data_IF_605720565816
#
_entry.id   IF_605720565816
#
_cell.length_a   1.000
_cell.length_b   1.000
_cell.length_c   1.000
_cell.angle_alpha   90.00
_cell.angle_beta   90.00
_cell.angle_gamma   90.00
#
_symmetry.space_group_name_H-M   'P 1'
#
loop_
_entity.id
_entity.type
_entity.pdbx_description
1 polymer ?
#
# COMPACT_ATOMS: atom_id res chain seq x y z
N UNK A 1 1.56 8.34 1.75
CA UNK A 1 1.60 9.97 2.01
C UNK A 1 2.89 10.78 1.76
N UNK A 2 3.06 10.25 2.38
CA UNK A 2 4.67 11.04 2.00
C UNK A 2 5.23 11.21 0.51
N UNK A 3 4.97 10.17 -0.08
CA UNK A 3 4.88 10.12 -1.54
C UNK A 3 3.92 11.32 -2.46
N UNK A 4 2.87 11.44 -2.11
CA UNK A 4 1.87 12.11 -2.83
C UNK A 4 2.76 13.98 -1.80
N UNK A 5 2.84 14.43 -0.52
CA UNK A 5 3.55 15.17 0.01
C UNK A 5 4.33 15.72 -0.70
N UNK A 6 5.15 14.90 -1.53
CA UNK A 6 6.31 15.33 -1.80
C UNK A 6 6.41 16.58 -3.29
N UNK A 7 5.26 15.79 -3.79
CA UNK A 7 4.83 16.51 -5.22
C UNK A 7 4.10 17.57 -4.90
N UNK A 8 3.28 17.42 -3.93
CA UNK A 8 2.23 18.62 -3.12
C UNK A 8 2.91 20.11 -3.15
N UNK A 9 4.21 20.07 -2.36
CA UNK A 9 4.81 21.27 -2.17
C UNK A 9 5.67 21.55 -3.17
N UNK A 10 5.89 20.78 -4.97
CA UNK A 10 6.80 21.27 -5.09
C UNK A 10 6.16 22.19 -6.33
N UNK A 11 7.53 22.59 -7.21
CA UNK A 11 7.26 23.37 -8.26
C UNK A 11 6.38 22.47 -9.62
N UNK A 12 6.56 21.40 -10.07
CA UNK A 12 5.89 20.26 -10.60
C UNK A 12 4.51 20.32 -10.97
N UNK A 13 3.94 21.04 -12.17
CA UNK A 13 2.96 20.81 -12.21
C UNK A 13 1.76 19.59 -12.38
N UNK A 14 1.42 19.07 -11.13
CA UNK A 14 0.59 17.63 -11.55
C UNK A 14 -0.76 18.17 -11.73
N UNK A 15 -1.80 17.54 -12.93
CA UNK A 15 -2.51 17.31 -12.89
C UNK A 15 -3.31 15.99 -12.21
N UNK A 16 -2.72 14.88 -11.99
CA UNK A 16 -4.15 14.02 -11.46
C UNK A 16 -3.03 13.07 -10.96
N UNK A 17 -3.56 12.49 -9.82
CA UNK A 17 -3.01 11.41 -8.69
C UNK A 17 -3.41 10.24 -9.11
N UNK A 18 -2.82 9.33 -9.90
CA UNK A 18 -3.50 7.79 -9.87
C UNK A 18 -2.23 6.90 -8.97
N UNK A 19 -3.32 6.52 -8.10
CA UNK A 19 -3.03 5.30 -7.27
C UNK A 19 -3.55 3.85 -7.34
N UNK A 20 -2.01 3.02 -7.86
CA UNK A 20 -3.28 1.76 -8.04
C UNK A 20 -2.46 1.03 -6.90
N UNK A 21 -3.30 0.02 -5.96
CA UNK A 21 -3.35 -0.23 -5.03
C UNK A 21 -4.22 -2.17 -5.21
N UNK A 22 -3.66 -3.15 -4.23
CA UNK A 22 -4.53 -4.19 -4.04
C UNK A 22 -5.61 -3.67 -3.84
N UNK A 23 -6.76 -4.52 -3.63
CA UNK A 23 -8.30 -4.29 -3.41
C UNK A 23 -8.30 -4.16 -2.24
N UNK A 24 -7.77 -5.19 -1.19
CA UNK A 24 -7.48 -5.09 0.21
C UNK A 24 -6.89 -4.14 0.90
N UNK A 25 -6.13 -3.33 0.26
CA UNK A 25 -5.51 -1.42 0.73
C UNK A 25 -6.35 -0.54 0.35
N UNK A 26 -8.07 -0.54 -0.31
CA UNK A 26 -8.84 0.04 -0.99
C UNK A 26 -9.00 1.06 0.11
N UNK A 27 -9.79 0.71 1.59
CA UNK A 27 -10.54 1.76 2.18
C UNK A 27 -9.04 2.31 2.43
N UNK A 28 -7.70 1.76 3.19
CA UNK A 28 -6.86 2.34 3.92
C UNK A 28 -6.25 3.60 2.75
N UNK A 29 -5.83 3.42 1.76
CA UNK A 29 -5.76 4.36 0.70
C UNK A 29 -6.69 5.25 0.94
N UNK A 30 -7.96 5.10 0.52
CA UNK A 30 -8.89 6.22 0.68
C UNK A 30 -8.78 7.46 1.83
N UNK A 31 -8.49 6.27 3.22
CA UNK A 31 -8.77 7.02 3.98
C UNK A 31 -6.95 7.87 4.41
N UNK A 32 -6.48 7.87 4.01
CA UNK A 32 -4.85 8.15 3.67
C UNK A 32 -5.12 9.66 2.52
N UNK A 33 -5.80 9.55 1.26
CA UNK A 33 -5.97 10.54 0.77
C UNK A 33 -6.73 11.88 1.26
N UNK A 34 -8.32 10.95 2.08
CA UNK A 34 -8.79 12.09 2.43
C UNK A 34 -8.12 13.13 3.74
N UNK A 35 -6.97 12.33 4.87
CA UNK A 35 -6.61 13.06 5.57
C UNK A 35 -5.14 14.10 5.04
N UNK A 36 -5.15 13.82 3.67
CA UNK A 36 -4.07 14.71 2.93
C UNK A 36 -4.56 15.86 2.41
N UNK A 37 -6.51 15.98 2.18
CA UNK A 37 -7.08 16.87 1.70
C UNK A 37 -6.84 17.77 0.65
N UNK A 38 -6.07 16.48 -0.39
CA UNK A 38 -5.64 16.30 -1.58
C UNK A 38 -6.67 18.02 -2.54
N UNK A 39 -6.13 18.92 -3.02
CA UNK A 39 -6.49 19.35 -3.86
C UNK A 39 -6.53 19.31 -5.11
N UNK A 40 -5.94 18.10 -5.66
CA UNK A 40 -5.89 17.86 -7.26
C UNK A 40 -6.61 16.60 -7.48
N UNK A 41 -7.13 16.35 -8.66
CA UNK A 41 -7.52 15.13 -9.30
C UNK A 41 -6.62 13.77 -8.48
N UNK A 42 -7.77 13.03 -7.69
CA UNK A 42 -7.20 11.53 -7.82
C UNK A 42 -7.80 10.84 -8.54
N UNK A 43 -6.98 9.34 -9.01
CA UNK A 43 -8.40 7.67 -8.98
C UNK A 43 -7.46 7.14 -8.50
N UNK A 44 -8.07 5.98 -7.73
CA UNK A 44 -7.56 4.84 -7.43
C UNK A 44 -8.09 3.58 -8.07
N UNK A 45 -7.06 2.71 -8.47
CA UNK A 45 -7.02 1.38 -9.04
C UNK A 45 -6.68 -0.02 -8.35
N UNK A 46 -7.92 -0.46 -8.16
CA UNK A 46 -7.51 -1.63 -7.28
C UNK A 46 -7.79 -2.84 -8.23
N UNK A 47 -6.46 -3.73 -8.13
CA UNK A 47 -6.13 -4.80 -8.38
C UNK A 47 -6.85 -6.07 -7.87
N UNK A 48 -7.29 -6.73 -8.08
CA UNK A 48 -7.89 -7.96 -7.31
C UNK A 48 -7.26 -8.48 -7.19
N UNK A 49 -5.79 -9.05 -7.78
CA UNK A 49 -4.44 -9.70 -7.24
C UNK A 49 -3.51 -9.16 -7.37
N UNK A 50 -2.39 -9.14 -7.07
CA UNK A 50 -1.14 -8.70 -7.62
C UNK A 50 -0.42 -9.35 -8.94
N UNK A 51 -0.10 -8.48 -9.78
CA UNK A 51 0.47 -9.00 -11.51
C UNK A 51 1.87 -8.13 -11.29
N UNK A 52 2.66 -8.16 -10.33
CA UNK A 52 3.78 -7.31 -10.36
C UNK A 52 3.80 -5.75 -11.24
N UNK A 53 4.50 -5.45 -11.41
CA UNK A 53 4.73 -4.06 -12.17
C UNK A 53 4.55 -3.74 -13.38
N UNK A 54 4.59 -4.76 -14.69
CA UNK A 54 4.22 -4.33 -15.45
C UNK A 54 2.49 -4.10 -15.96
N UNK A 55 1.44 -4.92 -15.71
CA UNK A 55 0.14 -5.01 -15.73
C UNK A 55 -0.43 -3.52 -15.01
N UNK A 56 0.49 -3.24 -13.85
CA UNK A 56 0.17 -2.38 -12.98
C UNK A 56 0.57 -0.79 -13.78
N UNK A 57 1.72 -0.39 -14.71
CA UNK A 57 2.34 0.60 -15.55
C UNK A 57 0.81 0.55 -16.78
N UNK A 58 0.61 -0.48 -17.32
CA UNK A 58 -0.25 -0.40 -18.60
C UNK A 58 -1.30 0.02 -18.35
N UNK A 59 -1.77 -0.24 -16.91
CA UNK A 59 -3.17 -0.11 -16.34
C UNK A 59 -3.25 1.74 -16.51
N UNK A 60 -1.83 1.84 -15.67
CA UNK A 60 -1.93 3.61 -14.99
C UNK A 60 -1.73 4.48 -16.74
N UNK A 61 -1.01 3.69 -17.76
CA UNK A 61 -0.86 4.43 -19.00
C UNK A 61 -2.31 4.46 -20.27
N UNK A 62 -3.39 3.62 -19.28
CA UNK A 62 -4.15 3.59 -20.03
C UNK A 62 -5.70 4.27 -19.88
N UNK A 63 -5.58 4.45 -18.28
CA UNK A 63 -7.02 5.53 -17.54
C UNK A 63 -6.78 7.08 -17.83
N UNK A 64 -5.82 7.33 -18.82
CA UNK A 64 -5.60 9.20 -18.97
C UNK A 64 -5.03 9.37 -20.32
N UNK A 65 -5.09 10.33 -20.74
CA UNK A 65 -4.97 10.80 -22.38
C UNK A 65 -3.55 10.17 -23.10
N UNK A 66 -3.55 9.62 -23.84
CA UNK A 66 -2.11 9.29 -24.69
C UNK A 66 -0.79 10.41 -24.67
N UNK A 67 -1.21 11.71 -24.49
CA UNK A 67 -0.51 12.70 -24.20
C UNK A 67 -0.20 13.22 -23.17
N UNK A 68 -0.42 12.57 -22.21
CA UNK A 68 -0.20 13.13 -21.04
C UNK A 68 1.09 12.18 -20.43
N UNK A 69 1.89 12.84 -19.60
CA UNK A 69 3.37 12.75 -19.02
C UNK A 69 3.07 11.86 -17.88
N UNK A 70 2.82 10.67 -17.75
CA UNK A 70 3.11 9.91 -16.61
C UNK A 70 4.17 9.93 -16.10
N UNK A 71 4.52 9.95 -14.34
CA UNK A 71 5.74 9.61 -13.84
C UNK A 71 5.25 8.74 -12.74
N UNK A 72 6.09 7.62 -13.08
CA UNK A 72 5.56 6.27 -12.23
C UNK A 72 6.57 6.56 -10.61
N UNK A 73 6.06 6.20 -9.75
CA UNK A 73 6.82 6.33 -8.50
C UNK A 73 6.56 5.80 -7.68
N UNK A 74 7.19 4.81 -6.95
CA UNK A 74 7.39 3.88 -5.64
C UNK A 74 6.49 4.48 -4.60
N UNK A 75 5.65 4.05 -4.16
CA UNK A 75 5.32 4.61 -2.94
C UNK A 75 6.01 4.33 -1.47
N UNK A 76 6.97 3.48 -1.41
CA UNK A 76 7.94 3.06 0.19
C UNK A 76 9.37 3.35 -0.16
N UNK A 77 9.36 4.30 -1.25
CA UNK A 77 11.16 4.76 -1.42
C UNK A 77 11.05 6.34 -0.83
N UNK A 78 12.02 6.42 -0.25
CA UNK A 78 12.92 7.51 0.54
C UNK A 78 13.76 8.51 -0.39
N UNK A 79 13.40 9.67 -1.03
CA UNK A 79 13.73 10.36 -1.61
C UNK A 79 14.31 11.84 -1.19
N UNK A 80 15.48 12.66 -1.46
CA UNK A 80 15.65 14.20 -0.70
C UNK A 80 14.71 14.69 -2.16
N UNK A 81 13.42 15.28 -1.66
CA UNK A 81 12.64 15.91 -2.04
C UNK A 81 13.08 17.03 -3.25
N UNK A 82 13.49 17.79 -2.86
CA UNK A 82 14.09 19.06 -3.55
C UNK A 82 14.81 18.25 -4.88
N UNK A 83 15.98 17.59 -4.01
CA UNK A 83 16.98 16.84 -5.34
C UNK A 83 15.97 16.55 -6.98
N UNK A 84 15.07 15.64 -6.18
CA UNK A 84 13.98 14.38 -6.99
C UNK A 84 13.53 15.86 -8.12
N UNK A 85 12.82 16.68 -7.50
CA UNK A 85 11.75 17.28 -8.30
C UNK A 85 12.48 18.07 -8.56
N UNK A 86 13.26 18.72 -8.42
CA UNK A 86 14.15 19.27 -9.78
C UNK A 86 14.62 18.56 -10.51
N UNK A 87 15.74 16.96 -10.31
CA UNK A 87 15.76 16.04 -11.37
C UNK A 87 14.35 15.68 -12.57
N UNK A 88 13.59 15.87 -11.82
CA UNK A 88 12.20 15.34 -12.81
C UNK A 88 12.06 17.13 -13.98
N UNK A 89 11.73 18.20 -13.53
CA UNK A 89 11.58 18.87 -13.77
C UNK A 89 12.55 19.32 -14.97
N UNK A 90 14.17 18.75 -14.84
CA UNK A 90 14.72 19.06 -16.03
C UNK A 90 15.24 17.92 -16.81
N UNK A 91 14.27 16.83 -16.46
CA UNK A 91 14.63 15.41 -17.39
C UNK A 91 13.08 15.65 -18.36
N UNK A 92 12.15 16.18 -17.79
CA UNK A 92 10.99 15.99 -18.62
C UNK A 92 10.93 16.84 -19.91
N UNK A 93 12.00 17.48 -20.76
CA UNK A 93 12.35 17.77 -21.89
C UNK A 93 12.12 16.83 -22.51
N UNK A 94 12.80 15.53 -22.01
CA UNK A 94 13.17 14.41 -23.08
C UNK A 94 12.32 13.16 -23.57
N UNK A 95 11.35 13.76 -22.49
CA UNK A 95 9.61 12.80 -22.62
C UNK A 95 8.98 12.63 -24.09
N UNK A 96 9.18 13.22 -25.23
CA UNK A 96 8.75 13.00 -26.60
C UNK A 96 9.22 11.88 -26.96
N UNK A 97 8.76 10.76 -26.89
CA UNK A 97 9.10 9.77 -28.09
C UNK A 97 10.16 8.83 -27.40
N UNK A 98 9.97 8.74 -25.45
CA UNK A 98 10.91 8.32 -25.09
C UNK A 98 10.60 7.96 -23.50
N UNK A 99 11.08 6.63 -22.90
CA UNK A 99 11.31 6.43 -21.86
C UNK A 99 12.34 6.96 -21.01
N UNK A 100 11.97 7.80 -19.74
CA UNK A 100 13.07 8.24 -18.76
C UNK A 100 13.05 7.09 -17.49
N UNK A 101 14.32 6.63 -17.03
CA UNK A 101 14.41 6.06 -15.67
C UNK A 101 15.37 7.04 -15.14
N UNK A 102 15.46 6.92 -13.98
CA UNK A 102 16.39 7.49 -12.76
C UNK A 102 17.20 6.15 -12.40
N UNK A 103 18.85 6.99 -12.21
CA UNK A 103 19.76 5.96 -11.56
C UNK A 103 20.62 5.96 -10.42
N UNK A 104 20.83 5.50 -9.51
CA UNK A 104 21.25 6.11 -7.86
C UNK A 104 23.27 5.29 -8.80
N UNK A 105 23.72 5.67 -8.49
CA UNK A 105 25.36 5.74 -7.89
C UNK A 105 25.42 4.33 -7.33
N UNK A 106 25.65 3.68 -7.43
CA UNK A 106 26.36 1.87 -6.58
C UNK A 106 27.05 2.30 -5.40
N UNK A 107 26.86 1.57 -3.86
CA UNK A 107 27.67 1.95 -3.25
C UNK A 107 28.33 0.30 -2.75
N UNK A 108 27.83 -0.74 -3.30
CA UNK A 108 28.04 -2.02 -2.63
C UNK A 108 27.06 -3.13 -3.93
N UNK A 109 27.79 -4.51 -4.31
CA UNK A 109 27.06 -5.16 -5.62
C UNK A 109 25.89 -5.57 -4.73
N UNK A 110 24.85 -4.77 -4.87
CA UNK A 110 23.14 -5.11 -4.85
C UNK A 110 23.04 -6.09 -5.72
N UNK A 111 22.40 -7.00 -5.44
CA UNK A 111 21.68 -8.48 -6.38
C UNK A 111 20.09 -8.33 -6.40
N UNK A 112 19.48 -7.35 -5.62
CA UNK A 112 18.03 -7.39 -5.72
C UNK A 112 17.78 -6.13 -6.54
N UNK A 113 18.54 -4.91 -6.93
CA UNK A 113 18.12 -4.18 -7.54
C UNK A 113 18.69 -4.23 -9.33
N UNK A 114 18.31 -3.50 -10.11
CA UNK A 114 18.21 -3.46 -11.64
C UNK A 114 19.51 -2.74 -12.02
N UNK A 115 20.30 -3.09 -12.70
CA UNK A 115 21.11 -2.16 -13.28
C UNK A 115 21.57 -1.35 -14.69
N UNK A 116 21.72 -0.19 -15.22
CA UNK A 116 21.44 0.46 -15.73
C UNK A 116 22.58 1.05 -16.56
N UNK A 117 23.43 0.86 -17.48
CA UNK A 117 24.28 1.48 -18.14
C UNK A 117 24.12 2.89 -19.25
N UNK A 118 24.88 3.94 -18.91
CA UNK A 118 24.63 4.93 -19.09
C UNK A 118 25.56 5.64 -20.00
N UNK A 119 25.71 6.79 -20.80
CA UNK A 119 26.99 7.64 -21.37
C UNK A 119 26.53 9.39 -20.67
N UNK A 120 27.37 10.26 -21.18
CA UNK A 120 27.89 11.31 -20.88
C UNK A 120 26.53 11.99 -21.29
N UNK A 121 25.50 11.56 -22.15
CA UNK A 121 24.70 12.47 -22.37
C UNK A 121 23.12 11.59 -22.21
N UNK A 122 23.05 10.93 -21.05
CA UNK A 122 22.38 10.29 -20.73
C UNK A 122 20.94 9.35 -21.35
N UNK A 123 22.11 8.55 -22.49
CA UNK A 123 21.43 7.35 -23.19
C UNK A 123 21.48 6.24 -22.37
N UNK A 124 20.80 5.55 -21.91
CA UNK A 124 20.63 3.90 -21.79
C UNK A 124 21.26 2.81 -22.62
N UNK A 125 22.23 2.46 -22.26
CA UNK A 125 22.62 1.99 -23.11
C UNK A 125 22.56 0.69 -22.94
N UNK A 126 22.06 0.11 -22.17
CA UNK A 126 21.53 -1.46 -21.50
C UNK A 126 20.99 -1.32 -20.13
N UNK A 127 20.29 -2.50 -19.63
CA UNK A 127 19.67 -2.59 -18.55
C UNK A 127 19.53 -4.18 -18.34
N UNK A 128 19.99 -4.06 -16.76
CA UNK A 128 19.80 -5.53 -16.58
C UNK A 128 19.22 -5.41 -15.18
N UNK A 129 18.43 -6.33 -15.30
CA UNK A 129 17.31 -6.88 -13.57
C UNK A 129 18.12 -7.58 -12.96
N UNK A 130 18.45 -7.68 -11.30
CA UNK A 130 19.24 -8.54 -10.69
C UNK A 130 19.85 -9.59 -10.57
N UNK A 131 21.22 -8.64 -11.40
CA UNK A 131 22.07 -9.53 -11.72
C UNK A 131 22.84 -10.36 -10.47
N UNK A 132 23.72 -11.44 -11.26
CA UNK A 132 24.21 -12.40 -10.02
C UNK A 132 25.73 -11.02 -9.15
N UNK A 133 25.98 -11.96 -8.66
CA UNK A 133 26.97 -11.59 -7.67
C UNK A 133 28.20 -10.71 -8.30
N UNK A 134 29.20 -11.68 -9.04
CA UNK A 134 29.90 -11.77 -9.74
C UNK A 134 29.63 -10.61 -10.97
N UNK A 135 28.52 -10.40 -11.79
CA UNK A 135 28.28 -9.64 -12.68
C UNK A 135 27.98 -8.02 -11.87
N UNK A 136 27.38 -7.87 -10.78
CA UNK A 136 27.33 -7.18 -9.68
C UNK A 136 28.58 -6.03 -9.45
N UNK A 137 29.48 -7.10 -9.23
CA UNK A 137 30.79 -6.66 -9.11
C UNK A 137 31.59 -6.15 -10.21
N UNK A 138 31.21 -6.30 -11.39
CA UNK A 138 31.99 -5.95 -12.31
C UNK A 138 31.20 -5.31 -12.77
N UNK A 139 30.05 -4.61 -12.89
CA UNK A 139 29.42 -3.57 -13.03
C UNK A 139 29.66 -1.99 -12.11
N UNK A 140 30.23 -2.38 -10.71
CA UNK A 140 30.56 -1.33 -9.67
C UNK A 140 32.15 -1.25 -10.31
N UNK A 141 32.91 -2.01 -11.05
CA UNK A 141 34.45 -1.66 -11.13
C UNK A 141 34.27 -1.00 -12.45
N UNK A 142 33.57 -1.19 -13.24
CA UNK A 142 33.51 -0.01 -14.63
C UNK A 142 33.03 0.91 -14.40
N UNK A 143 32.08 1.19 -13.38
CA UNK A 143 32.22 2.92 -12.91
C UNK A 143 30.81 3.43 -13.56
N UNK A 144 30.33 3.04 -15.26
CA UNK A 144 29.24 3.29 -15.98
C UNK A 144 27.92 2.66 -15.38
N UNK A 145 27.65 2.06 -14.40
CA UNK A 145 26.08 1.81 -14.20
C UNK A 145 25.62 1.98 -12.89
N UNK A 146 25.00 2.28 -12.89
CA UNK A 146 23.42 3.14 -11.60
C UNK A 146 22.81 1.70 -11.59
N UNK A 147 22.30 2.02 -10.46
CA UNK A 147 21.40 1.23 -9.68
C UNK A 147 19.49 1.58 -10.39
N UNK A 148 18.69 1.17 -10.70
CA UNK A 148 17.40 1.46 -11.21
C UNK A 148 16.63 2.13 -9.64
N UNK A 149 16.33 3.26 -9.61
CA UNK A 149 15.64 3.73 -9.06
C UNK A 149 13.90 3.48 -9.09
N UNK A 150 13.06 2.68 -9.71
CA UNK A 150 12.00 1.63 -9.63
C UNK A 150 11.26 3.22 -10.51
N UNK A 151 12.15 4.61 -10.89
CA UNK A 151 11.02 5.44 -11.66
C UNK A 151 11.16 5.84 -12.72
N UNK A 152 9.95 5.65 -13.39
CA UNK A 152 9.79 5.89 -14.83
C UNK A 152 9.25 7.39 -15.40
N UNK A 153 9.62 8.11 -15.92
CA UNK A 153 8.52 9.12 -16.81
C UNK A 153 8.55 8.82 -18.24
N UNK A 154 7.49 9.31 -18.64
CA UNK A 154 7.19 9.04 -20.33
C UNK A 154 5.72 9.39 -20.73
N UNK A 155 5.51 9.73 -22.36
CA UNK A 155 4.26 9.69 -22.26
C UNK A 155 2.87 8.65 -22.45
N UNK A 156 2.05 8.88 -22.38
CA UNK A 156 1.43 7.51 -22.42
C UNK A 156 1.56 6.64 -23.67
N UNK A 157 1.09 7.75 -24.78
CA UNK A 157 1.47 6.86 -26.16
C UNK A 157 2.89 6.16 -26.52
N UNK A 158 3.27 6.51 -25.55
CA UNK A 158 5.05 5.78 -25.87
C UNK A 158 5.06 4.58 -25.01
N UNK A 159 4.35 4.78 -23.74
CA UNK A 159 4.59 3.02 -23.06
C UNK A 159 3.55 2.57 -23.42
N UNK A 160 2.14 3.19 -24.22
CA UNK A 160 1.30 1.97 -25.13
C UNK A 160 2.36 1.01 -26.15
N UNK A 161 3.12 1.86 -27.01
CA UNK A 161 3.65 1.45 -27.57
C UNK A 161 4.57 0.57 -27.78
N UNK A 162 5.76 0.77 -26.11
CA UNK A 162 6.18 -0.34 -25.62
C UNK A 162 5.53 -1.53 -25.42
N UNK A 163 4.69 -1.24 -24.55
CA UNK A 163 3.71 -2.81 -24.55
C UNK A 163 2.99 -3.41 -25.81
N UNK A 164 2.47 -2.37 -26.89
CA UNK A 164 2.36 -3.30 -28.24
C UNK A 164 3.59 -3.67 -29.01
N UNK A 165 4.32 -3.64 -28.52
CA UNK A 165 5.89 -4.08 -29.23
C UNK A 165 6.71 -5.32 -28.35
N UNK A 166 6.96 -5.21 -27.19
CA UNK A 166 7.10 -6.28 -26.22
C UNK A 166 6.73 -7.25 -25.37
N UNK A 167 5.35 -6.66 -24.91
CA UNK A 167 3.82 -7.35 -24.14
C UNK A 167 2.88 -7.41 -24.68
N UNK A 168 2.68 -7.74 -25.69
CA UNK A 168 1.27 -7.16 -26.25
C UNK A 168 0.51 -7.85 -26.01
N UNK A 169 0.39 -9.15 -24.85
CA UNK A 169 -0.46 -9.69 -24.14
C UNK A 169 -1.22 -9.34 -23.57
N UNK A 170 -0.04 -8.91 -22.46
CA UNK A 170 -0.84 -7.25 -21.31
C UNK A 170 -1.48 -6.51 -21.91
N UNK A 171 -0.76 -5.79 -22.78
CA UNK A 171 -1.61 -4.97 -23.21
C UNK A 171 -3.24 -5.31 -23.51
N UNK A 172 -3.22 -6.27 -24.16
CA UNK A 172 -4.68 -6.46 -24.47
C UNK A 172 -5.63 -6.83 -23.14
N UNK A 173 -5.05 -7.66 -22.79
CA UNK A 173 -5.47 -8.17 -21.16
C UNK A 173 -5.84 -6.62 -20.40
N UNK A 174 -4.72 -5.57 -20.48
CA UNK A 174 -5.32 -4.98 -19.68
C UNK A 174 -6.45 -3.92 -20.25
N UNK A 175 -6.50 -4.21 -21.52
CA UNK A 175 -7.50 -2.93 -22.28
C UNK A 175 -8.79 -3.66 -21.91
N UNK A 176 -8.99 -4.89 -22.22
CA UNK A 176 -10.01 -5.75 -21.75
C UNK A 176 -10.90 -5.60 -20.66
N UNK A 177 -9.66 -5.41 -19.72
CA UNK A 177 -9.87 -5.36 -17.94
C UNK A 177 -10.53 -4.28 -18.12
N UNK A 178 -10.17 -3.17 -18.19
CA UNK A 178 -10.22 -1.93 -17.74
C UNK A 178 -11.87 -1.80 -18.38
N UNK A 179 -12.03 -2.04 -19.71
CA UNK A 179 -13.56 -1.92 -20.26
C UNK A 179 -14.38 -2.76 -19.57
N UNK A 180 -14.12 -3.76 -18.51
CA UNK A 180 -15.49 -4.04 -17.90
C UNK A 180 -15.17 -3.97 -16.65
N UNK A 181 -14.27 -2.73 -16.04
CA UNK A 181 -14.17 -2.52 -14.54
C UNK A 181 -15.04 -2.19 -14.11
N UNK A 182 -15.57 -1.83 -13.10
CA UNK A 182 -16.56 -0.55 -12.44
C UNK A 182 -16.10 0.92 -11.99
N UNK A 183 -16.23 1.81 -12.47
CA UNK A 183 -15.71 2.74 -12.10
C UNK A 183 -16.78 3.73 -11.11
N UNK A 184 -16.10 4.24 -10.16
CA UNK A 184 -17.04 4.50 -9.22
C UNK A 184 -16.39 5.71 -7.86
N UNK A 185 -16.59 6.93 -7.73
CA UNK A 185 -16.45 7.25 -6.78
C UNK A 185 -15.07 7.64 -6.75
N UNK A 186 -14.31 7.78 -7.64
CA UNK A 186 -12.58 8.27 -8.23
C UNK A 186 -12.35 6.71 -7.83
N UNK A 187 -12.60 5.45 -8.02
CA UNK A 187 -12.06 4.01 -8.03
C UNK A 187 -12.32 3.41 -8.83
N UNK A 188 -11.55 2.80 -9.67
CA UNK A 188 -11.53 1.97 -10.59
C UNK A 188 -11.44 0.63 -9.90
N UNK A 189 -12.49 -0.51 -9.75
CA UNK A 189 -12.08 -1.86 -9.29
C UNK A 189 -12.13 -2.91 -10.54
N UNK A 190 -10.98 -3.13 -10.85
CA UNK A 190 -10.55 -3.97 -12.11
C UNK A 190 -10.89 -5.42 -11.84
N UNK A 191 -11.72 -5.94 -13.42
CA UNK A 191 -12.39 -7.08 -13.35
C UNK A 191 -11.32 -7.93 -12.77
N UNK A 192 -12.18 -8.57 -12.15
CA UNK A 192 -11.14 -10.33 -11.55
C UNK A 192 -10.66 -11.52 -12.36
N UNK A 193 -11.37 -11.60 -13.19
CA UNK A 193 -11.89 -12.68 -13.95
C UNK A 193 -10.73 -12.44 -15.12
N UNK A 194 -10.76 -11.74 -15.63
CA UNK A 194 -9.62 -11.11 -16.63
C UNK A 194 -8.58 -10.75 -16.22
N UNK A 195 -8.47 -9.58 -15.16
CA UNK A 195 -6.78 -9.28 -15.14
C UNK A 195 -6.20 -10.29 -13.77
N UNK A 196 -6.85 -11.85 -13.65
CA UNK A 196 -6.38 -12.99 -12.85
C UNK A 196 -5.92 -13.30 -13.98
N UNK A 197 -5.94 -13.41 -15.71
CA UNK A 197 -5.45 -14.18 -16.63
C UNK A 197 -4.19 -13.47 -17.17
N UNK A 198 -3.44 -11.86 -16.41
CA UNK A 198 -2.45 -10.83 -16.89
C UNK A 198 -1.11 -11.96 -16.83
N UNK A 199 -0.59 -11.64 -17.18
CA UNK A 199 1.20 -12.39 -17.03
C UNK A 199 1.13 -11.54 -15.94
N UNK A 200 2.09 -12.33 -14.65
CA UNK A 200 2.38 -11.28 -13.58
C UNK A 200 4.14 -11.51 -13.92
N UNK A 201 4.65 -10.36 -14.41
CA UNK A 201 5.99 -9.61 -14.72
C UNK A 201 6.10 -8.09 -13.78
N UNK A 202 7.44 -7.83 -14.24
CA UNK A 202 7.60 -6.61 -13.97
C UNK A 202 7.73 -5.77 -15.00
N UNK A 203 7.72 -4.44 -14.66
CA UNK A 203 7.92 -3.68 -16.08
C UNK A 203 9.39 -3.57 -16.51
N UNK A 204 10.76 -4.23 -15.90
CA UNK A 204 12.00 -4.14 -15.84
C UNK A 204 12.10 -5.25 -16.99
N UNK A 205 11.70 -6.12 -16.44
CA UNK A 205 11.64 -6.96 -17.55
C UNK A 205 11.07 -7.66 -18.95
N UNK A 206 9.51 -7.01 -18.54
CA UNK A 206 8.66 -6.62 -19.59
C UNK A 206 9.30 -5.79 -20.54
N UNK A 207 9.50 -4.94 -20.18
CA UNK A 207 9.93 -3.32 -21.43
C UNK A 207 10.97 -2.87 -21.21
N UNK A 208 11.73 -2.66 -19.75
CA UNK A 208 12.98 -2.26 -19.76
C UNK A 208 14.60 -2.90 -20.62
N UNK A 209 14.48 -4.32 -20.24
CA UNK A 209 15.30 -4.70 -20.20
C UNK A 209 15.48 -4.92 -22.67
N UNK A 210 14.34 -5.37 -22.93
CA UNK A 210 14.07 -5.34 -24.90
C UNK A 210 14.46 -3.85 -25.03
N UNK A 211 13.80 -3.10 -24.51
CA UNK A 211 13.65 -1.75 -24.50
C UNK A 211 14.89 -0.99 -24.96
N UNK A 212 15.90 -1.67 -24.76
CA UNK A 212 17.76 -1.11 -24.25
C UNK A 212 18.11 -2.13 -24.56
N UNK A 213 18.10 -3.13 -25.48
CA UNK A 213 18.28 -4.28 -26.15
C UNK A 213 18.68 -4.60 -27.47
N UNK A 214 16.81 -4.09 -27.87
CA UNK A 214 16.53 -3.91 -29.12
C UNK A 214 16.67 -2.76 -30.09
N UNK A 215 16.96 -2.95 -31.32
CA UNK A 215 16.57 -2.02 -32.28
C UNK A 215 15.40 -1.33 -32.02
N UNK A 216 14.96 -0.35 -31.87
CA UNK A 216 13.98 0.73 -31.99
C UNK A 216 13.95 1.88 -31.97
N UNK A 217 12.85 2.22 -32.29
CA UNK A 217 12.66 4.23 -32.68
C UNK A 217 12.71 5.20 -30.90
N UNK A 218 12.07 4.15 -30.38
CA UNK A 218 11.98 4.91 -28.50
C UNK A 218 13.04 5.18 -28.17
N UNK A 219 13.73 5.79 -27.15
CA UNK A 219 14.73 5.79 -27.26
C UNK A 219 15.01 6.23 -25.16
N UNK A 220 15.15 5.42 -24.49
CA UNK A 220 15.82 5.26 -23.30
C UNK A 220 16.66 6.27 -22.83
N UNK A 221 16.47 6.95 -22.07
CA UNK A 221 17.20 7.87 -21.38
C UNK A 221 17.47 7.78 -19.23
N UNK A 222 18.68 7.64 -18.97
CA UNK A 222 18.56 7.43 -17.81
C UNK A 222 19.61 8.70 -17.26
N UNK A 223 19.17 9.41 -15.97
CA UNK A 223 19.33 10.42 -15.18
C UNK A 223 19.62 10.26 -14.17
N UNK A 224 21.43 10.35 -14.01
CA UNK A 224 21.72 10.18 -12.60
C UNK A 224 21.16 11.31 -11.28
N UNK A 225 20.51 10.55 -10.19
CA UNK A 225 20.12 10.61 -8.73
C UNK A 225 21.25 11.37 -8.22
N UNK A 226 21.69 12.18 -7.40
CA UNK A 226 22.79 12.55 -6.84
C UNK A 226 22.27 13.19 -4.96
N UNK A 227 20.70 12.54 -4.77
CA UNK A 227 20.55 12.64 -3.34
C UNK A 227 20.21 11.53 -2.59
N UNK A 228 20.08 11.56 -1.28
CA UNK A 228 19.58 10.32 -0.57
C UNK A 228 18.73 9.96 -1.56
N UNK A 229 18.85 7.91 -1.23
CA UNK A 229 17.71 7.50 -1.71
C UNK A 229 17.67 6.22 -0.91
N UNK A 230 16.84 5.41 -0.67
CA UNK A 230 16.89 4.34 -0.19
C UNK A 230 14.81 3.69 -0.84
N UNK A 231 15.09 2.57 -0.61
CA UNK A 231 13.98 1.40 -1.10
C UNK A 231 13.10 1.26 0.13
N UNK A 232 13.98 0.96 1.42
CA UNK A 232 12.83 0.63 2.76
C UNK A 232 12.40 -0.62 2.63
N UNK A 233 13.69 -1.59 1.96
CA UNK A 233 13.66 -3.11 1.96
C UNK A 233 13.40 -3.69 3.17
N UNK A 234 13.75 -3.36 4.22
CA UNK A 234 13.62 -4.13 5.37
C UNK A 234 13.87 -2.98 6.70
N UNK A 235 13.41 -3.53 7.71
CA UNK A 235 13.16 -2.88 9.27
C UNK A 235 14.88 -1.92 9.48
N UNK A 236 15.99 -3.01 9.08
CA UNK A 236 17.39 -1.99 8.93
C UNK A 236 17.18 -1.28 8.38
N UNK A 237 16.75 -1.27 7.13
CA UNK A 237 17.08 -0.04 6.21
C UNK A 237 16.05 0.88 6.83
N UNK A 238 14.82 0.87 7.29
CA UNK A 238 13.96 1.42 8.24
C UNK A 238 14.75 2.15 9.26
N UNK A 239 15.47 1.47 10.08
CA UNK A 239 16.19 2.25 11.35
C UNK A 239 17.11 3.10 10.65
N UNK A 240 18.33 2.79 9.53
CA UNK A 240 19.21 3.56 9.03
C UNK A 240 18.70 4.78 8.74
N UNK A 241 17.38 4.69 8.16
CA UNK A 241 16.58 6.17 7.32
C UNK A 241 15.86 6.86 8.45
N UNK A 242 15.68 6.46 9.98
CA UNK A 242 14.92 7.39 10.92
C UNK A 242 16.05 8.07 11.96
N UNK A 243 15.08 9.27 13.22
CA UNK A 243 16.10 9.83 13.35
C UNK A 243 16.39 8.40 14.53
N UNK A 244 18.06 8.71 15.18
CA UNK A 244 18.09 7.91 16.16
C UNK A 244 18.78 9.22 17.54
N UNK A 245 18.47 8.45 18.62
CA UNK A 245 19.39 8.66 19.49
C UNK A 245 20.62 8.82 19.98
N UNK A 246 21.33 9.37 21.02
CA UNK A 246 23.30 9.29 21.18
C UNK A 246 23.16 7.79 21.29
N UNK A 247 22.44 6.47 21.82
CA UNK A 247 23.04 5.02 21.56
C UNK A 247 22.37 4.34 20.32
N UNK A 248 22.37 5.74 19.29
CA UNK A 248 21.78 4.99 17.63
C UNK A 248 20.16 4.08 18.17
N UNK A 249 19.87 4.53 18.88
CA UNK A 249 18.23 3.66 18.69
C UNK A 249 17.09 4.80 18.52
N UNK A 250 16.57 3.92 17.37
CA UNK A 250 14.70 4.58 16.92
C UNK A 250 13.64 4.22 17.94
N UNK A 251 13.08 5.16 18.22
CA UNK A 251 12.23 4.97 19.23
C UNK A 251 10.30 5.48 18.66
N UNK A 252 9.96 4.90 18.93
CA UNK A 252 8.29 5.22 18.28
C UNK A 252 7.71 4.52 19.03
N UNK A 253 6.79 5.64 19.56
CA UNK A 253 5.66 5.42 20.50
C UNK A 253 5.98 5.29 22.09
N UNK A 254 5.38 4.87 22.79
CA UNK A 254 5.71 4.72 24.07
C UNK A 254 6.77 3.52 24.85
N UNK A 255 7.83 4.23 24.74
CA UNK A 255 9.00 3.34 25.19
C UNK A 255 10.27 3.57 26.09
N UNK A 256 10.52 2.46 27.15
CA UNK A 256 11.29 2.76 28.26
C UNK A 256 12.75 2.04 27.81
N UNK A 257 13.80 2.56 27.77
CA UNK A 257 15.02 1.60 27.70
C UNK A 257 16.21 2.18 28.60
N UNK A 258 17.07 0.72 29.09
CA UNK A 258 18.18 1.39 29.78
C UNK A 258 19.19 0.33 29.23
N UNK A 259 20.04 0.82 28.82
CA UNK A 259 21.30 0.12 28.29
C UNK A 259 21.39 -0.37 27.24
N UNK A 260 20.67 0.31 26.11
CA UNK A 260 20.17 -0.63 25.42
C UNK A 260 21.01 0.30 24.08
N UNK A 261 21.58 -0.54 22.94
CA UNK A 261 22.60 0.31 21.63
C UNK A 261 21.65 -0.56 20.47
N UNK A 262 21.66 0.73 19.72
CA UNK A 262 21.56 0.64 17.95
C UNK A 262 20.02 -0.64 17.62
N UNK A 263 18.95 -0.07 18.33
CA UNK A 263 17.84 -0.66 18.24
C UNK A 263 16.86 0.38 17.41
N UNK A 264 15.90 -0.89 16.61
CA UNK A 264 14.79 -0.01 16.20
C UNK A 264 13.67 -0.69 17.24
N UNK A 265 12.88 -0.16 18.02
CA UNK A 265 11.36 -0.06 18.77
C UNK A 265 10.49 0.90 18.64
N UNK A 266 9.46 0.05 18.12
CA UNK A 266 7.96 0.54 17.84
C UNK A 266 6.45 -0.19 18.67
N UNK A 267 6.08 0.63 18.94
CA UNK A 267 4.81 0.30 19.74
C UNK A 267 3.76 1.39 19.55
N UNK A 268 2.76 0.56 19.04
CA UNK A 268 1.11 1.16 19.04
C UNK A 268 0.62 1.05 20.22
N UNK A 269 0.35 0.27 20.91
CA UNK A 269 -0.43 -0.13 22.11
C UNK A 269 0.03 -0.35 23.43
N UNK A 270 1.16 -0.78 23.70
CA UNK A 270 1.55 -0.96 24.99
C UNK A 270 3.10 -0.12 25.24
N UNK A 271 3.09 0.35 26.68
CA UNK A 271 4.46 0.29 27.15
C UNK A 271 5.31 -0.71 26.69
N UNK A 272 6.11 -0.39 25.66
CA UNK A 272 7.85 -1.75 25.52
C UNK A 272 8.95 -0.80 26.34
N UNK A 273 9.20 -1.90 27.00
CA UNK A 273 10.64 -1.84 28.06
C UNK A 273 11.52 -2.64 28.11
N UNK A 274 12.53 -1.98 27.05
CA UNK A 274 14.01 -2.87 26.93
C UNK A 274 15.11 -2.52 28.25
N UNK A 275 16.46 -3.34 28.23
CA UNK A 275 17.00 -3.59 29.59
C UNK A 275 18.29 -4.39 29.07
N UNK A 276 19.18 -3.46 28.21
CA UNK A 276 20.53 -3.98 28.27
C UNK A 276 20.70 -5.02 26.47
N UNK A 277 19.59 -5.03 26.04
CA UNK A 277 19.64 -5.42 24.52
C UNK A 277 20.12 -4.45 23.20
N UNK A 278 20.88 -5.15 22.82
CA UNK A 278 21.66 -4.48 21.30
C UNK A 278 20.99 -5.32 19.98
N UNK A 279 21.26 -4.29 19.07
CA UNK A 279 21.11 -4.91 17.36
C UNK A 279 19.85 -5.61 17.11
N UNK A 280 18.40 -5.10 18.08
CA UNK A 280 17.03 -5.52 17.97
C UNK A 280 16.50 -5.00 17.28
N UNK A 281 15.22 -5.32 16.21
CA UNK A 281 14.34 -4.64 15.72
C UNK A 281 12.67 -5.12 16.76
N UNK A 282 12.42 -4.04 17.52
CA UNK A 282 11.31 -4.53 18.04
C UNK A 282 10.09 -3.99 17.68
N UNK A 283 9.03 -4.64 17.23
CA UNK A 283 7.76 -3.93 16.39
C UNK A 283 6.93 -4.70 17.54
N UNK A 284 5.67 -3.76 18.21
CA UNK A 284 4.44 -4.48 18.82
C UNK A 284 3.37 -3.33 18.43
N UNK A 285 2.96 -4.16 17.60
CA UNK A 285 1.56 -4.21 17.15
C UNK A 285 0.27 -4.99 18.20
N UNK A 286 -0.87 -4.39 17.98
CA UNK A 286 -2.21 -5.16 18.96
C UNK A 286 -1.96 -6.79 18.50
N UNK A 287 -1.94 -6.95 17.67
CA UNK A 287 -2.10 -8.39 17.28
C UNK A 287 -1.10 -9.34 17.31
N UNK A 288 0.37 -8.44 16.89
CA UNK A 288 1.66 -9.60 16.57
C UNK A 288 3.14 -8.72 17.85
N UNK A 289 3.69 -9.40 18.16
CA UNK A 289 5.09 -8.84 18.16
C UNK A 289 5.48 -9.56 17.53
N UNK A 290 7.11 -8.36 17.00
CA UNK A 290 8.28 -9.28 16.16
C UNK A 290 9.48 -8.76 17.09
N UNK A 291 10.37 -9.62 17.15
CA UNK A 291 11.43 -9.31 18.11
C UNK A 291 11.97 -9.97 17.07
N UNK A 292 13.43 -9.20 16.35
CA UNK A 292 14.74 -9.91 15.63
C UNK A 292 15.87 -9.14 15.81
N UNK A 293 17.05 -9.81 15.19
CA UNK A 293 18.43 -9.45 15.37
C UNK A 293 18.38 -8.65 13.61
N UNK A 294 18.76 -7.23 13.70
CA UNK A 294 18.81 -6.43 12.84
C UNK A 294 19.47 -7.32 11.54
N UNK A 295 20.54 -7.79 11.59
CA UNK A 295 20.78 -9.06 10.70
C UNK A 295 19.73 -9.75 9.67
N UNK A 296 19.03 -10.47 10.64
CA UNK A 296 17.66 -11.18 10.05
C UNK A 296 16.85 -10.66 9.85
N UNK A 297 16.83 -9.48 9.65
CA UNK A 297 15.61 -9.23 9.20
C UNK A 297 14.83 -9.51 7.32
N UNK A 298 15.77 -10.02 6.94
CA UNK A 298 15.51 -10.27 5.42
C UNK A 298 15.13 -12.28 5.60
N UNK A 299 15.08 -12.51 6.39
CA UNK A 299 14.43 -13.94 6.80
C UNK A 299 13.11 -14.09 7.59
N UNK A 300 12.81 -12.65 8.03
CA UNK A 300 10.91 -12.39 8.43
C UNK A 300 9.73 -13.02 7.80
N UNK A 301 9.97 -13.39 6.43
CA UNK A 301 9.09 -14.08 5.30
C UNK A 301 9.14 -15.49 5.99
N UNK A 302 10.12 -15.95 6.62
CA UNK A 302 10.23 -17.18 6.33
C UNK A 302 9.41 -17.81 8.46
N UNK A 303 9.18 -16.34 8.74
CA UNK A 303 8.62 -16.62 10.05
C UNK A 303 7.51 -16.72 10.12
N UNK A 304 6.76 -15.42 9.18
CA UNK A 304 5.59 -15.78 8.37
C UNK A 304 4.96 -16.62 8.03
N UNK A 305 5.76 -17.37 7.21
CA UNK A 305 5.49 -18.72 6.88
C UNK A 305 4.85 -20.36 7.95
N UNK A 306 5.29 -19.76 8.82
CA UNK A 306 5.52 -20.62 10.13
C UNK A 306 4.18 -20.14 10.88
N UNK A 307 3.50 -18.96 10.80
CA UNK A 307 2.03 -18.62 11.60
C UNK A 307 1.26 -19.86 11.14
N UNK A 308 0.34 -20.62 12.19
CA UNK A 308 -0.69 -21.61 12.11
C UNK A 308 -1.95 -20.95 11.42
N UNK A 309 -2.50 -21.91 10.51
CA UNK A 309 -3.61 -21.74 9.84
C UNK A 309 -4.94 -20.94 10.93
N UNK A 310 -4.68 -21.31 12.18
CA UNK A 310 -5.52 -20.31 12.84
C UNK A 310 -5.65 -19.55 12.99
N UNK A 311 -4.80 -18.54 12.75
CA UNK A 311 -4.33 -16.85 13.22
C UNK A 311 -3.82 -16.92 11.79
N UNK A 312 -4.24 -17.64 10.56
CA UNK A 312 -4.28 -17.06 8.93
C UNK A 312 -4.20 -15.28 8.51
N UNK A 313 -5.34 -14.98 9.15
CA UNK A 313 -5.72 -13.47 9.30
C UNK A 313 -4.99 -12.35 9.80
N UNK A 314 -3.69 -13.04 10.91
CA UNK A 314 -2.51 -11.64 11.00
C UNK A 314 -1.80 -11.88 9.47
N UNK A 315 -2.18 -12.57 8.54
CA UNK A 315 -0.83 -12.35 7.26
C UNK A 315 -1.69 -11.81 6.54
N UNK A 316 -3.03 -11.46 6.69
CA UNK A 316 -3.64 -10.87 5.34
C UNK A 316 -4.47 -9.14 5.84
N UNK A 317 -4.92 -9.55 7.17
CA UNK A 317 -5.98 -8.07 7.51
C UNK A 317 -4.88 -7.04 8.50
N UNK A 318 -4.75 -6.38 8.37
CA UNK A 318 -4.22 -4.99 9.33
C UNK A 318 -5.60 -5.20 10.86
N UNK A 319 -4.91 -5.04 12.13
CA UNK A 319 -5.53 -4.95 13.00
C UNK A 319 -7.08 -3.80 13.47
N UNK A 320 -6.38 -2.87 12.41
CA UNK A 320 -7.72 -1.47 12.47
C UNK A 320 -8.17 -2.00 10.73
N UNK A 321 -8.97 -2.20 10.42
CA UNK A 321 -9.73 -2.55 9.15
C UNK A 321 -10.89 -1.21 8.60
N UNK A 322 -10.11 -0.76 7.94
CA UNK A 322 -10.90 0.54 7.25
C UNK A 322 -12.09 -0.25 6.34
N UNK A 323 -13.69 0.22 6.22
CA UNK A 323 -14.64 -0.03 5.27
C UNK A 323 -14.93 1.52 4.96
N UNK A 324 -15.61 1.35 4.02
CA UNK A 324 -16.42 2.10 3.22
C UNK A 324 -17.60 3.26 4.12
N UNK A 325 -17.90 2.51 5.39
CA UNK A 325 -18.77 3.32 6.25
C UNK A 325 -18.00 3.56 7.64
N UNK A 326 -16.57 3.47 7.65
CA UNK A 326 -16.11 3.77 8.98
C UNK A 326 -14.61 2.54 9.21
N UNK A 327 -14.49 2.17 10.62
CA UNK A 327 -13.06 1.75 11.03
C UNK A 327 -13.78 0.36 11.79
N UNK A 328 -13.28 -0.54 12.07
CA UNK A 328 -13.46 -1.25 13.24
C UNK A 328 -11.98 -2.18 13.35
N UNK A 329 -11.92 -2.23 14.89
CA UNK A 329 -10.50 -3.38 15.47
C UNK A 329 -10.77 -4.12 16.47
N UNK A 330 -10.43 -5.50 16.07
CA UNK A 330 -10.69 -6.86 17.00
C UNK A 330 -9.99 -6.24 18.52
N UNK A 331 -10.42 -6.27 19.02
CA UNK A 331 -9.94 -5.86 21.03
C UNK A 331 -9.36 -7.05 21.47
N UNK A 332 -10.69 -8.35 21.50
CA UNK A 332 -10.30 -9.62 22.20
C UNK A 332 -11.04 -10.72 21.38
N UNK A 333 -10.97 -12.17 21.24
CA UNK A 333 -11.25 -13.12 21.01
C UNK A 333 -11.17 -13.04 19.37
N UNK A 334 -12.02 -14.53 18.95
CA UNK A 334 -11.48 -15.28 17.66
C UNK A 334 -13.31 -16.17 17.27
N UNK A 335 -13.06 -16.17 16.32
CA UNK A 335 -14.30 -16.66 15.23
C UNK A 335 -14.70 -18.03 16.32
N UNK A 336 -13.84 -18.67 17.13
CA UNK A 336 -14.13 -20.01 18.00
C UNK A 336 -14.26 -19.69 19.40
N UNK A 337 -13.76 -18.64 19.90
CA UNK A 337 -13.35 -18.29 21.30
C UNK A 337 -15.05 -18.33 21.92
N UNK A 338 -15.94 -18.74 21.22
CA UNK A 338 -17.57 -17.86 21.82
C UNK A 338 -17.47 -17.02 22.34
N UNK A 339 -16.73 -16.10 21.98
CA UNK A 339 -17.01 -14.38 22.17
C UNK A 339 -15.81 -13.63 21.35
N UNK A 340 -16.47 -12.61 20.73
CA UNK A 340 -15.32 -11.51 20.31
C UNK A 340 -15.89 -10.46 20.69
N UNK A 341 -15.01 -9.05 20.76
CA UNK A 341 -15.22 -7.83 21.31
C UNK A 341 -14.55 -6.99 19.86
N UNK A 342 -15.59 -6.00 19.51
CA UNK A 342 -14.62 -5.21 18.36
C UNK A 342 -14.85 -4.16 18.63
N UNK A 343 -14.20 -2.97 18.82
CA UNK A 343 -14.48 -1.66 18.76
C UNK A 343 -14.76 -1.16 17.28
N UNK A 344 -15.51 -0.08 17.12
CA UNK A 344 -15.87 0.39 15.74
C UNK A 344 -16.34 1.79 15.58
N UNK A 345 -16.28 2.50 14.22
CA UNK A 345 -16.10 3.41 14.41
C UNK A 345 -16.74 3.98 13.03
N UNK A 346 -18.34 4.55 13.05
CA UNK A 346 -18.93 4.79 11.49
C UNK A 346 -19.07 6.10 11.65
N UNK A 347 -18.56 7.18 10.20
CA UNK A 347 -18.40 7.87 9.39
C UNK A 347 -19.63 8.91 9.93
N UNK A 348 -19.29 10.20 9.67
CA UNK A 348 -21.01 10.96 9.64
C UNK A 348 -21.95 10.39 8.23
N UNK A 349 -23.29 10.34 9.00
CA UNK A 349 -23.83 9.82 7.35
C UNK A 349 -23.68 9.03 6.62
N UNK A 350 -22.61 8.05 7.31
CA UNK A 350 -22.85 6.85 7.11
C UNK A 350 -23.59 5.41 8.04
N UNK A 351 -23.38 4.52 7.33
CA UNK A 351 -24.34 2.94 8.03
C UNK A 351 -24.14 1.93 7.75
N UNK A 352 -23.76 1.07 8.54
CA UNK A 352 -23.27 -0.42 8.16
C UNK A 352 -24.73 -1.19 7.52
N UNK A 353 -24.42 -2.18 6.96
CA UNK A 353 -25.90 -2.85 6.13
C UNK A 353 -26.48 -3.20 6.85
N UNK A 354 -27.78 -3.89 6.42
CA UNK A 354 -28.83 -3.98 7.70
C UNK A 354 -28.74 -5.89 7.36
N UNK A 355 -28.46 -6.29 8.64
CA UNK A 355 -27.67 -7.60 8.09
C UNK A 355 -28.02 -8.63 9.94
N UNK A 356 -28.29 -9.99 9.05
CA UNK A 356 -28.15 -10.84 10.71
C UNK A 356 -27.26 -11.91 10.56
N UNK A 357 -27.64 -12.65 11.72
CA UNK A 357 -26.91 -13.19 11.85
C UNK A 357 -27.62 -14.55 12.92
N UNK A 358 -26.66 -16.17 11.90
CA UNK A 358 -27.77 -17.41 12.76
C UNK A 358 -27.06 -17.94 13.75
N UNK A 359 -26.13 -17.69 14.07
CA UNK A 359 -24.53 -18.32 15.33
C UNK A 359 -24.49 -17.58 16.23
N UNK A 360 -25.08 -16.41 16.01
CA UNK A 360 -24.34 -14.82 17.14
C UNK A 360 -25.75 -14.10 17.84
N UNK A 361 -25.28 -13.53 18.88
CA UNK A 361 -25.90 -12.74 19.84
C UNK A 361 -25.20 -11.38 19.35
N UNK A 362 -25.19 -10.02 19.70
CA UNK A 362 -24.40 -8.87 19.77
C UNK A 362 -24.98 -8.04 21.19
N UNK A 363 -24.34 -7.04 21.80
CA UNK A 363 -24.18 -6.08 22.58
C UNK A 363 -23.76 -4.78 22.16
N UNK A 364 -24.04 -4.07 21.92
CA UNK A 364 -23.64 -2.65 21.52
C UNK A 364 -23.43 -1.24 22.40
N UNK A 365 -22.57 -1.02 22.99
CA UNK A 365 -22.76 -0.25 23.88
C UNK A 365 -22.03 0.99 23.13
N UNK A 366 -22.77 2.33 23.14
CA UNK A 366 -22.57 3.91 22.07
C UNK A 366 -21.50 4.08 23.52
N UNK A 367 -20.08 4.70 22.74
CA UNK A 367 -19.40 5.26 23.40
C UNK A 367 -18.87 6.38 23.23
N UNK A 368 -19.29 7.17 22.01
CA UNK A 368 -18.72 8.52 21.12
C UNK A 368 -20.25 8.82 20.08
N UNK A 369 -20.69 9.88 20.22
CA UNK A 369 -21.64 10.29 18.84
C UNK A 369 -22.85 10.04 19.33
N UNK A 370 -23.82 10.07 18.37
CA UNK A 370 -25.14 9.77 18.58
C UNK A 370 -25.27 9.20 16.93
N UNK A 371 -26.01 7.71 17.72
CA UNK A 371 -26.48 6.62 17.16
C UNK A 371 -27.89 6.47 16.30
N UNK A 372 -28.13 6.18 15.52
CA UNK A 372 -29.99 5.18 15.19
C UNK A 372 -29.54 3.98 15.07
N UNK A 373 -30.27 2.81 16.01
CA UNK A 373 -29.77 1.34 15.62
C UNK A 373 -31.33 1.31 15.13
N UNK A 374 -31.61 0.43 14.09
CA UNK A 374 -32.48 -0.52 13.54
C UNK A 374 -32.45 -1.35 14.05
N UNK A 375 -33.45 -2.12 14.61
CA UNK A 375 -33.65 -3.55 14.88
C UNK A 375 -34.97 -3.97 14.67
N UNK A 376 -34.91 -5.24 13.98
CA UNK A 376 -36.30 -5.30 13.19
C UNK A 376 -37.01 -4.01 12.79
N UNK A 377 -38.10 -4.12 13.28
CA UNK A 377 -39.03 -2.64 12.57
C UNK A 377 -38.50 -1.42 13.47
N UNK A 378 -38.25 -1.52 14.71
CA UNK A 378 -38.07 -0.48 15.49
C UNK A 378 -36.69 0.40 15.22
N UNK A 379 -36.71 1.45 15.86
CA UNK A 379 -35.71 2.28 15.36
C UNK A 379 -35.32 3.25 16.49
N UNK A 380 -34.04 3.04 17.58
CA UNK A 380 -33.62 3.57 18.41
C UNK A 380 -32.34 4.51 18.37
N UNK A 381 -33.11 5.64 18.73
CA UNK A 381 -31.70 6.62 18.62
C UNK A 381 -31.17 6.35 19.97
N UNK A 382 -29.64 6.61 19.60
CA UNK A 382 -28.88 6.60 21.13
C UNK A 382 -27.65 6.84 21.12
N UNK A 383 -27.23 7.71 22.24
CA UNK A 383 -26.32 8.50 22.92
C UNK A 383 -25.03 7.54 23.98
N UNK A 384 -24.22 8.64 24.23
CA UNK A 384 -23.24 7.73 24.92
C UNK A 384 -23.38 7.39 26.36
N UNK A 385 -23.03 6.07 26.52
CA UNK A 385 -23.42 5.20 27.44
C UNK A 385 -24.66 4.22 27.45
N UNK A 386 -25.33 4.71 26.58
CA UNK A 386 -26.35 3.87 26.19
C UNK A 386 -26.34 2.65 25.41
N UNK A 387 -26.80 1.42 25.91
CA UNK A 387 -26.70 -0.06 25.31
C UNK A 387 -27.89 -0.75 24.06
N UNK A 388 -27.54 -1.74 23.35
CA UNK A 388 -28.32 -2.15 22.66
C UNK A 388 -28.35 -3.80 22.30
N UNK A 389 -29.13 -4.65 22.98
CA UNK A 389 -28.75 -6.00 22.57
C UNK A 389 -29.14 -6.62 21.61
N UNK A 390 -28.62 -7.31 20.76
CA UNK A 390 -29.37 -7.85 19.12
C UNK A 390 -29.46 -9.11 19.65
N UNK A 391 -30.30 -10.11 19.67
CA UNK A 391 -30.53 -11.42 19.19
C UNK A 391 -30.17 -12.03 18.30
N UNK A 392 -30.02 -13.36 18.19
CA UNK A 392 -30.01 -14.21 16.67
C UNK A 392 -30.87 -14.25 15.88
N UNK A 393 -30.26 -14.16 14.24
CA UNK A 393 -31.42 -13.87 13.63
C UNK A 393 -32.41 -12.52 13.70
N UNK A 394 -31.90 -11.36 14.42
CA UNK A 394 -32.44 -10.31 14.12
C UNK A 394 -32.01 -9.43 12.86
N UNK A 395 -32.97 -8.76 12.38
CA UNK A 395 -32.22 -7.79 11.52
C UNK A 395 -31.76 -6.29 12.05
N UNK A 396 -30.85 -5.83 11.96
CA UNK A 396 -30.25 -4.74 12.81
C UNK A 396 -28.92 -3.84 11.42
N UNK A 397 -28.84 -2.64 11.95
CA UNK A 397 -28.09 -1.76 11.42
C UNK A 397 -27.23 -0.61 12.73
N UNK A 398 -26.70 -0.41 12.43
CA UNK A 398 -26.33 1.22 13.20
C UNK A 398 -26.08 1.66 11.70
N UNK A 399 -26.34 3.39 12.21
CA UNK A 399 -26.55 4.57 11.44
C UNK A 399 -25.80 5.48 12.31
N UNK A 400 -24.93 6.64 11.40
CA UNK A 400 -24.14 7.74 12.43
C UNK A 400 -25.70 8.90 12.47
N UNK A 401 -26.51 9.28 12.64
CA UNK A 401 -27.06 10.76 12.85
C UNK A 401 -26.66 11.81 13.24
N UNK A 402 -25.42 11.64 13.74
CA UNK A 402 -24.74 12.77 13.82
C UNK A 402 -23.41 13.64 12.85
N UNK A 403 -23.34 14.60 13.21
CA UNK A 403 -21.89 15.41 12.90
C UNK A 403 -20.39 15.00 12.72
N UNK A 404 -20.69 14.05 13.96
CA UNK A 404 -19.08 13.46 14.63
C UNK A 404 -19.39 12.17 14.46
N UNK A 405 -17.95 11.23 14.21
CA UNK A 405 -18.07 9.64 14.15
C UNK A 405 -18.90 9.40 15.79
N UNK A 406 -19.44 8.15 14.90
CA UNK A 406 -20.06 7.30 16.32
C UNK A 406 -19.08 6.50 16.34
N UNK A 407 -18.50 6.06 17.91
CA UNK A 407 -17.85 5.02 18.27
C UNK A 407 -18.65 4.30 19.21
N UNK A 408 -18.36 2.83 18.94
CA UNK A 408 -19.30 1.95 19.94
C UNK A 408 -18.16 0.23 20.06
N UNK A 409 -18.43 -0.06 20.87
CA UNK A 409 -18.04 -1.68 22.00
C UNK A 409 -19.06 -2.55 21.30
N UNK A 410 -18.64 -3.44 20.55
CA UNK A 410 -19.40 -4.34 19.85
C UNK A 410 -19.24 -6.10 20.33
N UNK A 411 -19.87 -6.57 21.57
CA UNK A 411 -19.72 -7.74 22.04
C UNK A 411 -20.44 -8.93 21.40
N UNK A 412 -20.20 -9.72 20.43
CA UNK A 412 -20.51 -10.57 19.65
C UNK A 412 -20.17 -12.38 20.70
N UNK A 413 -21.10 -13.37 20.93
CA UNK A 413 -21.45 -14.26 21.72
C UNK A 413 -22.37 -15.51 20.86
N UNK A 414 -21.33 -16.49 20.74
CA UNK A 414 -21.92 -17.46 20.03
C UNK A 414 -20.98 -18.69 19.87
N UNK A 415 -21.17 -19.63 19.02
CA UNK A 415 -20.52 -21.08 18.35
C UNK A 415 -19.50 -20.69 17.45
N UNK A 416 -19.77 -19.68 16.94
CA UNK A 416 -19.34 -19.02 15.56
C UNK A 416 -19.64 -17.88 15.51
N UNK A 417 -18.49 -17.36 15.16
CA UNK A 417 -18.58 -15.62 14.99
C UNK A 417 -17.39 -15.40 13.60
N UNK A 418 -17.68 -15.43 12.67
CA UNK A 418 -17.39 -15.80 11.27
C UNK A 418 -17.91 -14.33 10.47
N UNK A 419 -17.43 -13.71 9.63
CA UNK A 419 -18.11 -12.91 8.68
C UNK A 419 -18.45 -13.50 7.82
N UNK A 420 -18.82 -14.19 7.62
CA UNK A 420 -19.77 -15.86 6.59
C UNK A 420 -21.02 -16.11 7.49
N UNK A 421 -21.44 -15.92 8.62
CA UNK A 421 -22.12 -16.07 9.34
C UNK A 421 -23.39 -15.16 9.08
N UNK A 422 -22.17 -13.44 8.12
CA UNK A 422 -23.68 -12.57 7.99
C UNK A 422 -24.04 -12.37 6.96
N UNK A 423 -25.26 -12.58 6.82
CA UNK A 423 -26.81 -12.26 6.00
C UNK A 423 -26.93 -10.87 6.13
N UNK A 424 -27.09 -10.51 4.77
CA UNK A 424 -26.65 -8.74 4.36
C UNK A 424 -28.01 -8.58 3.33
N UNK A 425 -28.72 -7.91 3.83
CA UNK A 425 -30.15 -7.68 2.99
C UNK A 425 -30.65 -6.34 2.58
N UNK A 426 -29.88 -5.53 2.80
CA UNK A 426 -28.90 -4.06 2.36
C UNK A 426 -27.49 -3.27 2.65
N UNK A 427 -27.08 -3.07 1.52
CA UNK A 427 -26.16 -2.67 1.94
C UNK A 427 -25.44 -1.51 0.68
N UNK A 428 -25.43 -0.04 1.26
CA UNK A 428 -24.85 1.07 0.61
C UNK A 428 -23.88 0.69 0.01
N UNK A 429 -22.96 -0.37 -0.31
CA UNK A 429 -21.40 -0.32 -0.89
C UNK A 429 -21.09 -1.74 -1.72
N UNK A 430 -22.36 -2.24 -2.18
CA UNK A 430 -22.82 -3.08 -3.36
C UNK A 430 -21.72 -4.56 -2.67
N UNK A 431 -21.91 -4.77 -1.81
CA UNK A 431 -21.56 -6.41 -0.52
C UNK A 431 -22.25 -7.48 -0.36
N UNK A 432 -23.54 -6.95 -1.00
CA UNK A 432 -24.82 -8.02 -1.11
C UNK A 432 -25.12 -9.32 -2.36
#
# INVERSE_FOLDING_TARGET
>A
QNTILRFQTSTINIHKYVIICNKEHEFIVQEQIHSLQLTHEFQIICEPIGRDSAPAVCVASLVDSENTVSLIVPCDHIFDDAKLCSLIEKSSHHCENSVITFGIQPSYPETGYGYIQTNDKNETLGFKEKPDKETAETYMEQGSYLWNAGLFMFQNKTMIQCFEQYAPSILKTCKETLAKSADSNNVIALNKELFETCDAISIDYAIMEPLTTQNNNIKCYTFKYDGKWSDIGSFKTLHDECEQNEDNNTLKGSIITENCENCYIESECAIVATLGVKDLIIVNHRDALLIAHKDQCQDIKKLIAKIPEENEDLKIVHAKAYRPWGWYINVEGNDHSGFKVKRIGVYPGKRLSLQSHNRRSEHWVIVKGKARVQLDDQFIDMSPNEHVYIPVKALHRMENIGTEMVEFVETQIGDYLGEDDIVRYEDDFGRV
#
